data_IF_828359139072
#
_entry.id   IF_828359139072
#
_cell.length_a   1.000
_cell.length_b   1.000
_cell.length_c   1.000
_cell.angle_alpha   90.00
_cell.angle_beta   90.00
_cell.angle_gamma   90.00
#
_symmetry.space_group_name_H-M   'P 1'
#
loop_
_entity.id
_entity.type
_entity.pdbx_description
1 polymer ?
#
# COMPACT_ATOMS: atom_id res chain seq x y z
N UNK A 1 13.84 -38.72 -37.03
CA UNK A 1 14.50 -39.05 -34.82
C UNK A 1 13.55 -37.87 -34.19
N UNK A 2 12.67 -38.36 -33.62
CA UNK A 2 11.76 -37.44 -33.05
C UNK A 2 12.03 -36.84 -31.71
N UNK A 3 11.92 -35.13 -31.53
CA UNK A 3 12.32 -34.47 -30.66
C UNK A 3 11.63 -34.16 -29.31
N UNK A 4 12.24 -34.83 -28.14
CA UNK A 4 11.84 -35.12 -26.92
C UNK A 4 11.39 -33.83 -26.11
N UNK A 5 9.69 -33.30 -26.17
CA UNK A 5 9.73 -32.41 -25.34
C UNK A 5 9.54 -33.03 -23.93
N UNK A 6 10.78 -32.18 -23.35
CA UNK A 6 10.72 -32.49 -21.62
C UNK A 6 9.65 -31.74 -20.87
N UNK A 7 8.44 -32.81 -21.02
CA UNK A 7 7.24 -32.79 -20.15
C UNK A 7 7.54 -32.55 -18.39
N UNK A 8 8.18 -31.65 -17.82
CA UNK A 8 7.96 -31.17 -16.17
C UNK A 8 7.10 -32.62 -15.68
N UNK A 9 7.58 -32.71 -14.60
CA UNK A 9 6.84 -33.45 -14.42
C UNK A 9 4.83 -32.70 -13.51
N UNK A 10 4.00 -33.16 -12.95
CA UNK A 10 3.35 -32.52 -12.82
C UNK A 10 2.54 -32.61 -11.47
N UNK A 11 3.67 -33.12 -10.93
CA UNK A 11 3.79 -32.58 -9.16
C UNK A 11 4.61 -31.63 -8.75
N UNK A 12 5.48 -30.64 -9.23
CA UNK A 12 5.93 -29.52 -9.10
C UNK A 12 4.42 -28.43 -8.93
N UNK A 13 3.74 -28.93 -8.19
CA UNK A 13 2.53 -27.72 -7.93
C UNK A 13 3.48 -26.63 -6.98
N UNK A 14 3.37 -25.42 -7.41
CA UNK A 14 3.96 -23.81 -6.94
C UNK A 14 2.84 -23.74 -6.21
N UNK A 15 2.57 -23.97 -4.95
CA UNK A 15 1.82 -23.42 -4.08
C UNK A 15 2.44 -22.03 -3.66
N UNK A 16 2.76 -21.28 -4.70
CA UNK A 16 3.49 -19.96 -4.35
C UNK A 16 2.50 -19.27 -5.74
N UNK A 17 1.40 -18.95 -5.64
CA UNK A 17 0.60 -17.90 -6.58
C UNK A 17 -1.23 -17.62 -6.11
N UNK A 18 -1.48 -18.13 -4.73
CA UNK A 18 -2.50 -17.85 -4.34
C UNK A 18 -2.63 -16.61 -3.82
N UNK A 19 -1.49 -15.38 -3.34
CA UNK A 19 -1.69 -14.37 -3.08
C UNK A 19 -1.58 -13.59 -3.96
N UNK A 20 -1.91 -13.56 -5.33
CA UNK A 20 -1.94 -12.67 -6.03
C UNK A 20 -2.16 -12.36 -7.35
N UNK A 21 -3.64 -13.08 -6.71
CA UNK A 21 -4.87 -12.84 -7.91
C UNK A 21 -6.35 -12.35 -7.39
N UNK A 22 -6.23 -11.65 -6.08
CA UNK A 22 -7.24 -11.01 -5.20
C UNK A 22 -7.44 -9.90 -5.57
N UNK A 23 -6.31 -9.12 -6.60
CA UNK A 23 -5.68 -7.26 -6.77
C UNK A 23 -6.10 -7.32 -7.94
N UNK A 24 -6.46 -8.49 -9.12
CA UNK A 24 -7.08 -7.58 -10.98
C UNK A 24 -8.05 -7.94 -11.40
N UNK A 25 -9.10 -7.34 -10.38
CA UNK A 25 -10.32 -7.05 -11.16
C UNK A 25 -11.44 -6.23 -10.39
N UNK A 26 -11.06 -4.67 -10.56
CA UNK A 26 -12.80 -3.77 -10.73
C UNK A 26 -11.73 -2.08 -10.56
N UNK A 27 -10.83 -2.06 -11.42
CA UNK A 27 -10.97 -0.17 -11.82
C UNK A 27 -12.33 -0.33 -13.09
N UNK A 28 -13.29 0.61 -12.62
CA UNK A 28 -13.91 1.30 -13.57
C UNK A 28 -13.15 2.82 -13.81
N UNK A 29 -12.17 2.94 -14.61
CA UNK A 29 -11.74 3.88 -14.86
C UNK A 29 -12.35 4.85 -16.02
N UNK A 30 -13.98 5.50 -15.13
CA UNK A 30 -14.06 6.64 -15.49
C UNK A 30 -13.78 7.53 -16.77
N UNK A 31 -14.34 7.68 -17.48
CA UNK A 31 -15.27 8.81 -18.17
C UNK A 31 -13.57 9.85 -18.83
N UNK A 32 -13.26 9.54 -20.14
CA UNK A 32 -12.63 11.03 -20.68
C UNK A 32 -14.21 12.02 -20.91
N UNK A 33 -14.46 12.81 -20.25
CA UNK A 33 -15.13 13.78 -20.07
C UNK A 33 -14.46 14.84 -20.15
N UNK A 34 -13.93 15.53 -21.05
CA UNK A 34 -13.22 17.23 -21.30
C UNK A 34 -14.29 18.11 -21.03
N UNK A 35 -14.15 18.26 -19.46
CA UNK A 35 -14.79 19.20 -19.06
C UNK A 35 -14.05 20.49 -19.29
N UNK A 36 -14.43 21.51 -20.40
CA UNK A 36 -14.02 22.44 -20.81
C UNK A 36 -14.95 23.53 -19.90
N UNK A 37 -14.26 24.19 -19.41
CA UNK A 37 -14.68 24.74 -18.63
C UNK A 37 -15.38 26.74 -18.96
N UNK A 38 -15.96 26.47 -19.60
CA UNK A 38 -16.41 27.43 -20.73
C UNK A 38 -17.91 27.82 -19.53
N UNK A 39 -17.90 29.10 -18.63
CA UNK A 39 -19.06 29.47 -17.83
C UNK A 39 -19.24 30.96 -18.83
N UNK A 40 -20.26 30.59 -19.36
CA UNK A 40 -20.80 31.07 -20.22
C UNK A 40 -22.77 30.87 -19.74
N UNK A 41 -22.81 32.31 -18.45
CA UNK A 41 -24.61 32.52 -18.77
C UNK A 41 -25.29 31.97 -18.96
N UNK A 42 -26.23 31.68 -18.22
CA UNK A 42 -27.89 31.63 -18.18
C UNK A 42 -28.49 30.92 -19.63
N UNK A 43 -28.07 30.45 -19.87
CA UNK A 43 -28.62 30.02 -21.60
C UNK A 43 -28.46 28.66 -22.03
N UNK A 44 -27.77 27.29 -21.22
CA UNK A 44 -27.64 26.35 -21.57
C UNK A 44 -29.34 26.10 -22.04
N UNK A 45 -29.48 25.52 -23.14
CA UNK A 45 -31.00 24.97 -23.95
C UNK A 45 -31.48 24.21 -22.64
N UNK A 46 -32.18 24.00 -22.09
CA UNK A 46 -32.21 22.88 -21.60
C UNK A 46 -33.37 22.01 -22.70
N UNK A 47 -32.94 20.66 -22.40
CA UNK A 47 -33.49 19.96 -23.97
C UNK A 47 -35.24 19.91 -23.41
N UNK A 48 -35.96 20.04 -24.41
CA UNK A 48 -37.64 19.45 -23.80
C UNK A 48 -38.37 20.92 -23.38
N UNK A 49 -39.09 20.10 -21.93
CA UNK A 49 -39.97 20.67 -21.19
C UNK A 49 -38.98 21.18 -19.95
N UNK A 50 -38.11 20.87 -19.72
CA UNK A 50 -37.36 21.00 -18.35
C UNK A 50 -36.92 22.63 -18.11
N UNK A 51 -36.80 23.17 -19.29
CA UNK A 51 -36.83 24.69 -19.29
C UNK A 51 -37.88 25.31 -18.19
N UNK A 52 -39.21 24.42 -18.81
CA UNK A 52 -40.84 25.07 -18.57
C UNK A 52 -40.84 24.69 -16.78
N UNK A 53 -40.81 23.52 -16.43
CA UNK A 53 -40.93 22.99 -14.96
C UNK A 53 -39.89 23.37 -13.80
N UNK A 54 -40.56 24.26 -13.44
CA UNK A 54 -39.91 25.39 -12.31
C UNK A 54 -39.76 24.20 -10.97
N UNK A 55 -38.38 23.81 -10.72
CA UNK A 55 -38.00 23.00 -9.88
C UNK A 55 -37.89 23.58 -8.71
N UNK A 56 -39.06 23.71 -7.94
CA UNK A 56 -39.21 23.98 -6.35
C UNK A 56 -38.90 23.47 -5.49
N UNK A 57 -37.47 22.98 -5.41
CA UNK A 57 -36.52 22.17 -4.64
C UNK A 57 -36.06 23.23 -3.52
N UNK A 58 -36.79 23.40 -1.86
CA UNK A 58 -36.10 24.42 -0.96
C UNK A 58 -34.75 24.05 -0.73
N UNK A 59 -34.14 22.60 -0.54
CA UNK A 59 -32.60 22.36 -0.73
C UNK A 59 -31.82 22.02 -1.91
N UNK A 60 -32.43 23.14 -3.25
CA UNK A 60 -31.48 23.27 -3.95
C UNK A 60 -30.32 24.22 -3.99
N UNK A 61 -29.06 24.34 -3.58
CA UNK A 61 -28.41 24.56 -3.21
C UNK A 61 -27.59 25.38 -4.21
N UNK A 62 -27.94 26.35 -5.15
CA UNK A 62 -27.20 27.12 -5.87
C UNK A 62 -25.85 27.68 -6.13
N UNK A 63 -25.11 27.26 -7.09
CA UNK A 63 -23.43 27.49 -6.91
C UNK A 63 -23.26 29.10 -6.59
N UNK A 64 -22.74 29.25 -5.41
CA UNK A 64 -22.41 30.75 -5.10
C UNK A 64 -20.99 30.83 -5.66
N UNK A 65 -20.55 31.54 -6.60
CA UNK A 65 -19.10 32.16 -6.97
C UNK A 65 -18.42 33.01 -6.33
N UNK A 66 -17.87 32.34 -5.10
CA UNK A 66 -17.22 33.27 -4.39
C UNK A 66 -15.69 33.79 -4.95
N UNK A 67 -15.46 34.79 -5.11
CA UNK A 67 -13.73 35.23 -5.36
C UNK A 67 -13.40 34.84 -4.41
N UNK A 68 -11.99 34.69 -5.00
CA UNK A 68 -10.71 33.81 -4.53
C UNK A 68 -10.27 34.36 -3.36
N UNK A 69 -10.21 36.04 -3.43
CA UNK A 69 -9.37 36.95 -2.27
C UNK A 69 -10.37 36.95 -1.11
N UNK A 70 -11.61 36.02 -1.12
CA UNK A 70 -12.54 35.91 0.04
C UNK A 70 -12.77 34.93 0.95
N UNK A 71 -11.69 33.88 0.33
CA UNK A 71 -11.77 32.61 1.19
C UNK A 71 -10.41 32.91 2.05
N UNK A 72 -11.00 32.92 3.30
CA UNK A 72 -10.39 32.73 4.58
C UNK A 72 -9.73 31.68 4.87
N UNK A 73 -8.51 30.97 4.03
CA UNK A 73 -7.85 30.32 4.32
C UNK A 73 -7.09 30.10 6.18
N UNK A 74 -7.52 31.16 7.03
CA UNK A 74 -7.15 30.95 8.04
C UNK A 74 -7.85 30.40 9.12
N UNK A 75 -8.68 30.14 8.67
CA UNK A 75 -10.23 29.07 9.52
C UNK A 75 -10.17 27.77 8.92
N UNK A 76 -9.41 26.71 9.70
CA UNK A 76 -9.78 25.52 9.13
C UNK A 76 -10.72 25.39 9.50
N UNK A 77 -11.39 24.68 8.09
CA UNK A 77 -12.81 24.42 8.17
C UNK A 77 -12.61 23.22 9.19
N UNK A 78 -13.48 23.44 10.26
CA UNK A 78 -13.79 22.16 11.45
C UNK A 78 -14.10 21.01 10.44
N UNK A 79 -13.32 20.31 10.46
CA UNK A 79 -13.08 18.61 9.39
C UNK A 79 -14.54 18.01 9.85
N UNK A 80 -15.51 18.08 8.98
CA UNK A 80 -16.41 17.28 9.52
C UNK A 80 -17.15 16.27 10.23
N UNK A 81 -17.41 15.72 11.30
CA UNK A 81 -17.51 15.02 12.43
C UNK A 81 -16.80 13.56 11.49
N UNK A 82 -17.37 13.29 10.64
CA UNK A 82 -17.35 12.19 9.72
C UNK A 82 -15.44 12.02 9.33
N UNK A 83 -14.57 12.97 9.04
CA UNK A 83 -13.59 13.35 8.59
C UNK A 83 -12.45 13.20 9.78
N UNK A 84 -13.45 13.45 10.97
CA UNK A 84 -12.36 13.40 12.48
C UNK A 84 -12.00 12.13 12.41
N UNK A 85 -13.14 11.56 12.54
CA UNK A 85 -12.94 9.85 12.80
C UNK A 85 -12.23 8.93 11.48
N UNK A 86 -12.90 9.29 10.17
CA UNK A 86 -11.84 8.77 9.45
C UNK A 86 -10.56 8.91 9.54
N UNK A 87 -9.77 10.09 9.63
CA UNK A 87 -8.12 10.63 9.98
C UNK A 87 -7.87 9.63 11.38
N UNK A 88 -9.04 9.86 12.31
CA UNK A 88 -8.47 9.62 13.72
C UNK A 88 -8.13 7.65 13.61
N UNK A 89 -8.95 6.66 12.47
CA UNK A 89 -8.90 5.89 12.29
C UNK A 89 -7.53 5.56 11.60
N UNK A 90 -7.20 6.23 10.33
CA UNK A 90 -5.66 6.14 9.29
C UNK A 90 -4.69 6.74 10.29
N UNK A 91 -4.49 7.88 11.55
CA UNK A 91 -3.31 7.91 12.35
C UNK A 91 -3.42 6.49 13.52
N UNK A 92 -4.46 5.96 13.97
CA UNK A 92 -4.46 4.97 14.83
C UNK A 92 -4.12 3.79 14.07
N UNK A 93 -4.08 3.76 12.64
CA UNK A 93 -3.66 2.37 11.62
C UNK A 93 -2.15 2.68 11.58
N UNK A 94 -1.80 3.94 11.37
CA UNK A 94 -0.03 4.36 11.11
C UNK A 94 0.32 3.85 12.30
N UNK A 95 -0.43 4.36 13.40
CA UNK A 95 0.40 3.87 14.61
C UNK A 95 0.61 2.44 15.36
N UNK A 96 0.04 1.78 15.07
CA UNK A 96 -0.23 0.08 14.78
C UNK A 96 0.85 -0.13 13.78
N UNK A 97 0.89 0.24 12.73
CA UNK A 97 1.94 -0.22 11.78
C UNK A 97 3.11 0.18 12.49
N UNK A 98 3.41 1.74 12.56
CA UNK A 98 4.41 2.03 13.18
C UNK A 98 5.24 1.27 14.32
N UNK A 99 3.86 1.22 15.28
CA UNK A 99 4.55 0.36 16.53
C UNK A 99 5.09 -1.19 16.12
N UNK A 100 4.52 -1.98 15.09
CA UNK A 100 4.84 -3.25 14.39
C UNK A 100 6.25 -3.13 13.72
N UNK A 101 6.14 -1.80 12.94
CA UNK A 101 8.12 -1.69 12.08
C UNK A 101 9.07 -1.85 13.39
N UNK A 102 8.61 -0.84 14.79
CA UNK A 102 9.15 -0.57 15.76
C UNK A 102 9.67 -1.71 16.38
N UNK A 103 8.96 -2.91 16.30
CA UNK A 103 9.07 -3.99 17.27
C UNK A 103 8.53 -4.37 18.23
N UNK A 104 7.48 -3.36 18.60
CA UNK A 104 6.84 -2.95 19.83
C UNK A 104 6.06 -3.82 19.97
N UNK A 105 5.17 -4.65 19.03
CA UNK A 105 4.04 -5.12 19.21
C UNK A 105 4.56 -6.71 19.49
N UNK A 106 3.80 -7.52 20.13
CA UNK A 106 4.51 -8.86 21.11
C UNK A 106 4.43 -9.95 19.94
N UNK A 107 3.84 -9.66 18.56
CA UNK A 107 4.27 -10.04 17.42
C UNK A 107 5.53 -9.84 17.03
N UNK A 108 6.07 -8.93 16.35
CA UNK A 108 7.21 -8.44 16.02
C UNK A 108 7.85 -8.67 17.19
N UNK A 109 7.68 -8.65 18.34
CA UNK A 109 8.98 -9.05 19.76
C UNK A 109 9.27 -10.45 19.23
N UNK A 110 8.54 -11.04 18.93
CA UNK A 110 9.08 -12.77 18.63
C UNK A 110 9.61 -12.81 17.39
N UNK A 111 9.05 -11.90 16.56
CA UNK A 111 9.56 -12.13 15.05
C UNK A 111 11.00 -11.61 14.73
N UNK A 112 11.03 -10.37 15.92
CA UNK A 112 12.53 -10.24 15.60
C UNK A 112 13.44 -11.24 16.56
N UNK A 113 13.27 -11.42 17.54
CA UNK A 113 13.55 -12.79 19.09
C UNK A 113 14.43 -14.02 17.65
N UNK A 114 12.90 -14.70 17.47
CA UNK A 114 13.20 -15.77 16.28
C UNK A 114 14.69 -15.31 15.31
N UNK A 115 14.63 -14.28 14.53
CA UNK A 115 15.34 -13.72 13.66
C UNK A 115 16.90 -13.57 14.58
N UNK A 116 17.12 -12.76 15.97
CA UNK A 116 18.05 -13.15 16.46
C UNK A 116 18.94 -14.06 16.69
N UNK A 117 17.73 -15.36 17.20
CA UNK A 117 18.09 -16.80 17.02
C UNK A 117 18.97 -17.29 16.18
N UNK A 118 18.50 -17.07 14.76
CA UNK A 118 18.90 -17.55 13.50
C UNK A 118 20.21 -16.93 13.07
N UNK A 119 20.19 -15.21 13.67
CA UNK A 119 21.45 -14.61 13.32
C UNK A 119 22.62 -15.19 14.22
N UNK A 120 22.28 -15.59 15.52
CA UNK A 120 23.40 -16.08 16.45
C UNK A 120 23.87 -17.81 16.07
N UNK A 121 23.05 -18.52 15.55
CA UNK A 121 22.93 -20.10 15.25
C UNK A 121 24.27 -19.55 13.84
N UNK A 122 24.08 -19.02 12.74
CA UNK A 122 24.79 -18.28 11.64
C UNK A 122 26.19 -18.33 12.23
N UNK A 123 26.02 -17.01 13.08
CA UNK A 123 27.21 -16.82 13.78
C UNK A 123 28.17 -17.70 14.34
N UNK A 124 27.67 -18.53 15.40
CA UNK A 124 28.22 -19.57 15.95
C UNK A 124 28.43 -20.46 14.57
N UNK A 125 27.96 -21.21 13.83
CA UNK A 125 28.62 -22.15 12.75
C UNK A 125 29.34 -21.40 11.88
N UNK A 126 29.49 -20.07 11.49
CA UNK A 126 30.68 -19.45 10.64
C UNK A 126 31.62 -19.43 11.85
N UNK A 127 32.21 -19.08 13.15
CA UNK A 127 33.08 -19.21 14.13
C UNK A 127 33.31 -20.59 14.35
N UNK A 128 32.71 -21.35 14.29
CA UNK A 128 33.27 -22.73 14.23
C UNK A 128 33.62 -23.60 13.29
N UNK A 129 33.49 -23.10 11.93
CA UNK A 129 33.89 -23.23 10.80
C UNK A 129 35.28 -22.88 10.53
N UNK A 130 35.59 -21.34 10.78
CA UNK A 130 36.67 -20.96 11.31
C UNK A 130 37.51 -21.47 12.11
N UNK A 131 37.18 -21.83 13.48
CA UNK A 131 37.97 -22.48 14.10
C UNK A 131 38.62 -23.83 13.97
N UNK A 132 37.95 -24.43 13.04
CA UNK A 132 38.14 -25.73 12.89
C UNK A 132 39.02 -25.62 11.39
N UNK A 133 39.22 -24.42 10.62
CA UNK A 133 39.65 -24.03 10.02
C UNK A 133 41.17 -23.93 10.06
N UNK A 134 41.20 -22.65 10.95
CA UNK A 134 42.58 -22.35 11.64
C UNK A 134 42.97 -23.08 12.07
N UNK A 135 42.64 -24.32 13.29
CA UNK A 135 43.26 -25.57 13.70
C UNK A 135 43.77 -26.44 12.73
N UNK A 136 43.11 -26.53 11.61
CA UNK A 136 43.59 -27.30 10.37
C UNK A 136 44.80 -26.86 9.82
N UNK A 137 45.03 -25.92 9.97
CA UNK A 137 46.04 -24.61 9.31
C UNK A 137 47.30 -25.07 9.91
N UNK A 138 47.59 -24.46 11.33
CA UNK A 138 47.89 -24.92 12.58
C UNK A 138 48.47 -26.11 12.68
N UNK A 139 48.07 -27.17 12.59
CA UNK A 139 48.55 -28.57 12.15
C UNK A 139 49.16 -28.58 11.25
N UNK A 140 48.80 -28.16 9.96
CA UNK A 140 49.24 -28.09 9.00
C UNK A 140 50.42 -27.56 8.67
N UNK A 141 50.32 -26.47 9.47
CA UNK A 141 52.21 -25.71 9.67
C UNK A 141 53.06 -26.39 10.24
N UNK A 142 52.80 -26.76 11.89
CA UNK A 142 53.72 -27.51 12.76
C UNK A 142 53.89 -28.79 11.71
N UNK A 143 53.40 -29.41 11.01
CA UNK A 143 53.35 -30.71 10.29
C UNK A 143 54.62 -30.39 9.25
N UNK A 144 54.75 -29.04 9.32
CA UNK A 144 55.56 -28.48 7.78
C UNK A 144 57.07 -28.29 8.11
N UNK A 145 57.48 -27.87 9.84
CA UNK A 145 57.87 -27.48 10.81
C UNK A 145 59.01 -28.63 10.64
#
# INVERSE_FOLDING_TARGET
>A
MAAGTSSRPRTFKKEEAEYDEREENEDPEESEEESEEENEDDSTKKKGTEGIIKIENPNLVKPKNVKAKEVDLGKTTELSRREREELEKQKAHERYMRLQEQGKTEQARKDLERLALIRQQRAEAAKKREEEKAAKEQKKAEARK
#
